data_IF_093190015654
#
_entry.id   IF_093190015654
#
_cell.length_a   1.000
_cell.length_b   1.000
_cell.length_c   1.000
_cell.angle_alpha   90.00
_cell.angle_beta   90.00
_cell.angle_gamma   90.00
#
_symmetry.space_group_name_H-M   'P 1'
#
loop_
_entity.id
_entity.type
_entity.pdbx_description
1 polymer ?
#
# COMPACT_ATOMS: atom_id res chain seq x y z
N UNK A 1 -1.23 -14.65 -2.69
CA UNK A 1 -2.54 -14.67 -2.94
C UNK A 1 -3.36 -16.16 -2.31
N UNK A 2 -4.26 -15.57 -1.00
CA UNK A 2 -5.03 -16.48 -0.38
C UNK A 2 -6.53 -16.49 -0.93
N UNK A 3 -7.06 -17.77 -0.98
CA UNK A 3 -8.67 -18.08 -2.01
C UNK A 3 -9.64 -18.15 -0.43
N UNK A 4 -9.97 -17.05 -0.12
CA UNK A 4 -11.19 -17.01 0.82
C UNK A 4 -12.26 -17.49 -0.44
N UNK A 5 -13.35 -17.64 0.83
CA UNK A 5 -15.00 -17.85 0.09
C UNK A 5 -15.82 -16.61 0.99
N UNK A 6 -16.73 -15.44 0.42
CA UNK A 6 -17.44 -14.52 1.35
C UNK A 6 -19.24 -14.71 0.63
N UNK A 7 -19.97 -14.88 1.74
CA UNK A 7 -21.26 -14.80 1.55
C UNK A 7 -21.91 -13.58 1.16
N UNK A 8 -22.83 -13.47 0.50
CA UNK A 8 -22.97 -11.95 0.03
C UNK A 8 -24.34 -12.06 -0.22
N UNK A 9 -25.21 -10.53 -0.43
CA UNK A 9 -26.53 -10.24 -1.10
C UNK A 9 -26.46 -10.36 -2.72
N UNK A 10 -27.45 -11.15 -2.97
CA UNK A 10 -27.47 -11.64 -4.55
C UNK A 10 -27.91 -10.33 -5.24
N UNK A 11 -28.88 -9.36 -4.66
CA UNK A 11 -28.45 -8.19 -5.67
C UNK A 11 -27.39 -7.70 -5.41
N UNK A 12 -26.30 -7.86 -4.05
CA UNK A 12 -25.01 -6.92 -4.37
C UNK A 12 -24.27 -7.49 -5.43
N UNK A 13 -23.74 -8.55 -5.30
CA UNK A 13 -23.26 -9.53 -6.78
C UNK A 13 -23.69 -8.43 -8.20
N UNK A 14 -25.06 -8.57 -7.82
CA UNK A 14 -25.11 -8.30 -9.21
C UNK A 14 -24.92 -6.66 -9.49
N UNK A 15 -25.08 -5.91 -8.83
CA UNK A 15 -24.35 -4.81 -9.10
C UNK A 15 -22.66 -4.53 -9.22
N UNK A 16 -22.40 -5.22 -8.27
CA UNK A 16 -20.84 -5.63 -8.81
C UNK A 16 -20.32 -5.87 -10.12
N UNK A 17 -21.41 -7.34 -10.31
CA UNK A 17 -21.21 -7.84 -11.67
C UNK A 17 -21.37 -6.22 -13.38
N UNK A 18 -22.53 -6.09 -12.68
CA UNK A 18 -22.81 -4.87 -13.88
C UNK A 18 -21.43 -3.66 -13.75
N UNK A 19 -21.33 -3.48 -12.52
CA UNK A 19 -19.93 -2.48 -12.46
C UNK A 19 -18.66 -2.91 -13.42
N UNK A 20 -18.65 -4.34 -12.88
CA UNK A 20 -16.93 -4.83 -13.53
C UNK A 20 -17.52 -4.87 -14.91
N UNK A 21 -18.23 -5.13 -15.46
CA UNK A 21 -18.53 -5.23 -17.02
C UNK A 21 -18.16 -3.68 -17.52
N UNK A 22 -19.16 -2.69 -16.95
CA UNK A 22 -18.86 -1.24 -17.14
C UNK A 22 -17.58 -0.36 -17.21
N UNK A 23 -16.34 -1.27 -16.04
CA UNK A 23 -15.37 -0.97 -15.89
C UNK A 23 -13.98 -1.78 -16.74
N UNK A 24 -14.64 -2.98 -17.55
CA UNK A 24 -13.75 -3.92 -18.32
C UNK A 24 -12.80 -4.19 -17.17
N UNK A 25 -13.15 -4.85 -15.59
CA UNK A 25 -12.32 -5.25 -14.92
C UNK A 25 -13.06 -6.58 -14.19
N UNK A 26 -12.27 -7.33 -13.48
CA UNK A 26 -13.32 -8.32 -12.74
C UNK A 26 -13.96 -8.02 -11.63
N UNK A 27 -14.95 -8.64 -11.28
CA UNK A 27 -15.46 -8.38 -10.07
C UNK A 27 -14.66 -8.71 -8.76
N UNK A 28 -13.85 -9.57 -8.59
CA UNK A 28 -12.53 -9.76 -7.40
C UNK A 28 -11.63 -8.50 -7.30
N UNK A 29 -11.49 -7.22 -8.65
CA UNK A 29 -10.72 -6.30 -8.43
C UNK A 29 -11.63 -4.92 -7.48
N UNK A 30 -13.13 -5.17 -7.90
CA UNK A 30 -13.54 -4.26 -7.47
C UNK A 30 -13.86 -4.50 -5.98
N UNK A 31 -13.67 -5.65 -5.02
CA UNK A 31 -13.88 -6.29 -3.95
C UNK A 31 -12.30 -5.92 -3.11
N UNK A 32 -11.66 -6.05 -4.19
CA UNK A 32 -10.14 -5.84 -3.31
C UNK A 32 -10.00 -4.33 -3.46
N UNK A 33 -9.96 -3.63 -4.31
CA UNK A 33 -10.66 -2.02 -3.89
C UNK A 33 -10.94 -1.34 -3.03
N UNK A 34 -12.25 -2.24 -3.29
CA UNK A 34 -12.95 -1.59 -1.53
C UNK A 34 -12.74 -2.31 -0.48
N UNK A 35 -11.84 -3.23 -0.66
CA UNK A 35 -11.61 -3.40 1.29
C UNK A 35 -10.45 -2.72 1.49
N UNK A 36 -9.61 -2.78 0.17
CA UNK A 36 -7.92 -1.57 -0.01
C UNK A 36 -8.48 -0.77 0.57
N UNK A 37 -9.23 0.42 -0.10
CA UNK A 37 -10.24 1.42 0.42
C UNK A 37 -10.41 1.79 1.87
N UNK A 38 -10.90 1.04 2.13
CA UNK A 38 -11.54 0.66 3.31
C UNK A 38 -11.06 0.48 4.61
N UNK A 39 -9.77 -0.98 4.79
CA UNK A 39 -9.46 -0.99 5.76
C UNK A 39 -7.64 -0.77 5.29
N UNK A 40 -7.64 0.34 4.53
CA UNK A 40 -5.87 -0.05 3.68
C UNK A 40 -5.23 -0.88 3.19
N UNK A 41 -4.98 -1.01 2.16
CA UNK A 41 -3.45 -1.82 1.56
C UNK A 41 -2.83 -2.27 2.60
N UNK A 42 -3.20 -3.38 3.30
CA UNK A 42 -2.35 -3.74 4.22
C UNK A 42 -0.64 -2.76 3.39
N UNK A 43 -0.30 -1.87 4.80
CA UNK A 43 1.05 -1.13 4.46
C UNK A 43 2.07 -2.40 3.97
N UNK A 44 2.43 -2.51 2.76
CA UNK A 44 4.10 -3.50 2.78
C UNK A 44 4.35 -2.68 4.16
N UNK A 45 5.01 -3.56 4.30
CA UNK A 45 5.48 -3.52 6.00
C UNK A 45 7.30 -3.26 5.82
N UNK A 46 7.28 -2.12 5.11
CA UNK A 46 8.66 -0.95 4.46
C UNK A 46 8.41 -0.34 5.38
N UNK A 47 8.85 -0.46 6.83
CA UNK A 47 8.54 0.67 7.70
C UNK A 47 9.31 2.24 6.67
N UNK A 48 8.93 3.26 6.22
CA UNK A 48 9.35 4.06 5.86
C UNK A 48 10.55 4.90 7.09
N UNK A 49 10.91 4.58 7.40
CA UNK A 49 12.29 4.90 8.69
C UNK A 49 13.57 4.06 7.78
N UNK A 50 12.89 2.57 7.67
CA UNK A 50 14.05 1.45 6.96
C UNK A 50 14.46 1.97 5.58
N UNK A 51 13.21 2.59 4.77
CA UNK A 51 14.11 2.99 3.34
C UNK A 51 14.93 4.46 4.16
N UNK A 52 15.20 5.09 4.80
CA UNK A 52 15.65 5.99 5.32
C UNK A 52 17.05 5.46 5.39
N UNK A 53 17.28 4.67 6.33
CA UNK A 53 18.25 4.02 6.89
C UNK A 53 18.74 3.61 5.71
N UNK A 54 20.40 4.27 5.34
CA UNK A 54 21.21 3.91 4.35
C UNK A 54 20.69 4.60 2.85
N UNK A 55 19.99 5.59 2.96
CA UNK A 55 19.45 6.10 2.12
C UNK A 55 20.90 7.11 1.42
N UNK A 56 21.59 7.77 2.43
CA UNK A 56 22.47 8.56 2.56
C UNK A 56 23.83 7.59 2.46
N UNK A 57 24.30 7.62 1.16
CA UNK A 57 25.51 7.33 0.57
C UNK A 57 26.97 8.30 0.79
N UNK A 58 26.97 9.04 1.56
CA UNK A 58 27.95 10.53 2.04
C UNK A 58 28.62 9.44 2.49
N UNK A 59 30.33 9.83 2.36
CA UNK A 59 31.06 9.28 3.42
C UNK A 59 30.70 9.88 4.80
N UNK A 60 31.38 9.52 5.60
CA UNK A 60 31.20 9.76 6.96
C UNK A 60 32.03 10.59 7.27
N UNK A 61 31.52 12.24 6.83
CA UNK A 61 32.41 13.35 6.96
C UNK A 61 32.60 13.65 8.27
N UNK A 62 33.35 14.88 8.42
CA UNK A 62 33.76 15.92 9.78
C UNK A 62 32.40 15.74 10.63
N UNK A 63 32.93 15.82 12.24
CA UNK A 63 32.17 15.19 13.32
C UNK A 63 31.29 16.37 13.11
N UNK A 64 29.62 15.80 13.38
CA UNK A 64 28.89 16.70 13.24
C UNK A 64 29.37 18.24 13.69
N UNK A 65 29.92 18.30 15.05
CA UNK A 65 30.42 19.25 16.08
C UNK A 65 31.33 20.22 14.91
N UNK A 66 32.38 19.55 13.66
CA UNK A 66 33.46 20.38 12.83
C UNK A 66 32.27 20.96 11.96
N UNK A 67 31.27 20.33 11.50
CA UNK A 67 30.48 20.64 11.08
C UNK A 67 29.41 21.80 11.34
N UNK A 68 28.95 21.75 12.59
CA UNK A 68 28.03 23.06 13.03
C UNK A 68 28.68 23.99 13.83
N UNK A 69 30.03 24.05 14.41
CA UNK A 69 30.62 24.85 15.67
C UNK A 69 32.49 25.07 14.58
N UNK A 70 32.30 24.24 13.78
CA UNK A 70 33.62 24.64 12.81
C UNK A 70 35.11 25.11 13.97
N UNK A 71 35.24 24.49 14.95
CA UNK A 71 36.67 24.18 15.99
C UNK A 71 36.67 22.78 16.31
#
# INVERSE_FOLDING_TARGET
MRRIQLYMDEELDDLLEAQAARLGVSKASLVRDAVAARFGAARTEVDPIDELIGAFDGAVGESVDDVVYGT
#
